data_IF_673534374936
#
_entry.id   IF_673534374936
#
_cell.length_a   1.000
_cell.length_b   1.000
_cell.length_c   1.000
_cell.angle_alpha   90.00
_cell.angle_beta   90.00
_cell.angle_gamma   90.00
#
_symmetry.space_group_name_H-M   'P 1'
#
loop_
_entity.id
_entity.type
_entity.pdbx_description
1 polymer ?
#
# COMPACT_ATOMS: atom_id res chain seq x y z
N UNK A 1 -24.66 9.97 -9.12
CA UNK A 1 -23.93 11.38 -8.68
C UNK A 1 -24.42 11.17 -6.86
N UNK A 2 -23.93 9.88 -6.51
CA UNK A 2 -24.74 9.62 -4.82
C UNK A 2 -23.76 10.49 -3.76
N UNK A 3 -23.84 11.53 -3.25
CA UNK A 3 -23.27 12.19 -1.95
C UNK A 3 -23.40 11.76 -0.78
N UNK A 4 -21.88 11.27 -0.37
CA UNK A 4 -21.92 10.78 1.15
C UNK A 4 -21.87 11.98 2.28
N UNK A 5 -22.63 12.11 2.83
CA UNK A 5 -22.37 13.30 4.18
C UNK A 5 -22.18 12.84 5.33
N UNK A 6 -21.18 12.56 6.17
CA UNK A 6 -21.42 12.74 7.23
C UNK A 6 -20.03 13.19 8.24
N UNK A 7 -20.28 14.41 9.07
CA UNK A 7 -19.29 14.55 9.93
C UNK A 7 -18.87 16.08 9.33
N UNK A 8 -19.51 16.74 8.53
CA UNK A 8 -19.08 18.28 7.83
C UNK A 8 -18.75 18.20 6.74
N UNK A 9 -18.19 17.45 6.17
CA UNK A 9 -17.27 17.98 4.76
C UNK A 9 -18.50 17.45 3.51
N UNK A 10 -19.22 18.23 2.36
CA UNK A 10 -19.51 17.45 1.68
C UNK A 10 -18.09 17.59 0.60
N UNK A 11 -17.56 16.49 0.16
CA UNK A 11 -16.46 16.64 -0.85
C UNK A 11 -16.86 16.72 -2.54
N UNK A 12 -16.75 18.01 -2.86
CA UNK A 12 -16.78 18.11 -4.12
C UNK A 12 -15.71 17.98 -4.71
N UNK A 13 -15.34 17.48 -5.63
CA UNK A 13 -13.37 17.54 -6.36
C UNK A 13 -12.84 18.97 -6.66
N UNK A 14 -13.77 19.57 -6.41
CA UNK A 14 -13.54 21.67 -6.07
C UNK A 14 -12.89 22.00 -4.80
N UNK A 15 -13.41 21.75 -3.71
CA UNK A 15 -13.50 21.79 -2.41
C UNK A 15 -12.09 21.25 -1.62
N UNK A 16 -11.02 20.30 -2.85
CA UNK A 16 -9.69 19.65 -2.12
C UNK A 16 -8.65 20.87 -1.90
N UNK A 17 -9.02 22.29 -2.06
CA UNK A 17 -7.85 23.32 -1.67
C UNK A 17 -7.83 23.61 -0.27
N UNK A 18 -7.58 22.74 0.60
CA UNK A 18 -7.83 22.66 2.39
C UNK A 18 -7.19 21.42 3.04
N UNK A 19 -5.39 21.87 3.15
CA UNK A 19 -5.01 21.53 4.36
C UNK A 19 -5.99 20.95 5.68
N UNK A 20 -6.44 20.09 6.04
CA UNK A 20 -6.33 18.98 7.54
C UNK A 20 -5.46 17.81 7.50
N UNK A 21 -5.06 18.33 9.37
CA UNK A 21 -3.90 17.81 9.18
C UNK A 21 -3.91 16.27 10.03
N UNK A 22 -5.24 15.91 10.12
CA UNK A 22 -5.77 14.26 10.82
C UNK A 22 -7.23 13.74 10.17
N UNK A 23 -7.33 13.00 9.16
CA UNK A 23 -8.74 12.60 8.87
C UNK A 23 -9.05 11.52 9.11
N UNK A 24 -10.20 11.63 10.26
CA UNK A 24 -11.16 10.21 11.06
C UNK A 24 -11.93 10.19 9.15
N UNK A 25 -12.08 8.98 8.90
CA UNK A 25 -13.12 8.54 7.98
C UNK A 25 -14.13 7.57 8.40
N UNK A 26 -15.15 7.43 8.93
CA UNK A 26 -15.71 6.35 9.74
C UNK A 26 -17.04 6.08 8.46
N UNK A 27 -16.82 4.97 7.60
CA UNK A 27 -17.77 4.63 7.09
C UNK A 27 -18.39 4.62 5.52
N UNK A 28 -18.05 4.89 4.92
CA UNK A 28 -18.26 4.95 3.25
C UNK A 28 -19.13 3.65 2.22
N UNK A 29 -20.05 4.13 1.57
CA UNK A 29 -20.59 2.99 0.84
C UNK A 29 -19.77 2.67 -0.62
N UNK A 30 -18.82 3.64 -1.03
CA UNK A 30 -18.40 3.98 -2.25
C UNK A 30 -17.39 4.71 -2.34
N UNK A 31 -15.87 5.10 -2.52
CA UNK A 31 -15.49 6.37 -2.14
C UNK A 31 -14.53 6.60 -4.18
N UNK A 32 -14.68 7.39 -4.62
CA UNK A 32 -13.96 8.25 -5.74
C UNK A 32 -13.53 9.32 -5.57
N UNK A 33 -11.51 9.09 -5.66
CA UNK A 33 -11.19 10.33 -5.87
C UNK A 33 -11.07 11.25 -4.77
N UNK A 34 -9.99 10.25 -3.64
CA UNK A 34 -10.18 10.87 -2.27
C UNK A 34 -8.42 10.84 -2.07
N UNK A 35 -8.51 12.71 -1.63
CA UNK A 35 -7.10 12.64 -1.02
C UNK A 35 -6.98 13.72 0.26
N UNK A 36 -5.84 12.88 1.06
CA UNK A 36 -5.44 13.68 2.17
C UNK A 36 -3.85 13.96 2.60
N UNK A 37 -3.50 15.05 3.15
CA UNK A 37 -2.55 15.58 3.45
C UNK A 37 -2.55 15.62 5.02
N UNK A 38 -2.11 14.72 5.39
CA UNK A 38 -1.73 14.37 6.90
C UNK A 38 -2.08 13.31 7.30
N UNK A 39 -2.26 12.59 8.99
CA UNK A 39 -2.64 11.68 9.35
C UNK A 39 -3.88 11.16 8.07
N UNK A 40 -4.48 9.50 8.33
CA UNK A 40 -5.31 9.14 8.25
C UNK A 40 -5.64 8.12 9.12
N UNK A 41 -6.64 8.45 9.67
CA UNK A 41 -7.23 7.09 11.26
C UNK A 41 -8.17 6.58 10.55
N UNK A 42 -8.90 5.40 10.95
CA UNK A 42 -9.91 4.55 10.93
C UNK A 42 -10.99 4.31 9.91
N UNK A 43 -9.73 4.01 8.69
CA UNK A 43 -10.82 4.51 7.34
C UNK A 43 -11.63 3.28 7.35
N UNK A 44 -12.88 3.59 6.87
CA UNK A 44 -13.94 1.99 6.32
C UNK A 44 -14.23 2.54 5.55
N UNK A 45 -14.25 1.44 3.95
CA UNK A 45 -15.13 1.55 3.05
C UNK A 45 -16.16 0.37 2.99
N UNK A 46 -16.88 0.15 2.68
CA UNK A 46 -18.21 -1.42 2.53
C UNK A 46 -18.63 -0.96 1.17
N UNK A 47 -17.87 -0.63 0.05
CA UNK A 47 -17.57 -0.48 -1.38
C UNK A 47 -16.47 -0.34 -2.47
N UNK A 48 -16.76 -0.12 -3.18
CA UNK A 48 -15.15 -0.25 -4.27
C UNK A 48 -14.68 1.78 -3.99
N UNK A 49 -13.34 1.40 -3.99
CA UNK A 49 -12.83 2.56 -3.66
C UNK A 49 -12.31 2.89 -4.88
N UNK A 50 -11.82 3.64 -5.57
CA UNK A 50 -11.36 4.06 -6.94
C UNK A 50 -10.25 5.22 -6.14
N UNK A 51 -9.27 5.48 -6.82
CA UNK A 51 -8.07 6.72 -7.02
C UNK A 51 -8.33 7.03 -5.16
N UNK A 52 -7.31 6.90 -4.48
CA UNK A 52 -7.47 6.75 -3.03
C UNK A 52 -6.41 7.50 -3.08
N UNK A 53 -5.88 8.68 -2.48
CA UNK A 53 -4.05 9.24 -2.36
C UNK A 53 -4.11 9.85 -1.17
N UNK A 54 -2.77 9.36 -0.31
CA UNK A 54 -2.83 9.51 1.06
C UNK A 54 -1.09 10.55 1.32
N UNK A 55 -1.11 11.45 1.94
CA UNK A 55 0.50 11.92 2.62
C UNK A 55 0.39 11.81 3.30
N UNK A 56 1.43 11.24 4.51
CA UNK A 56 1.55 11.12 5.80
C UNK A 56 0.98 9.49 6.27
N UNK A 57 1.01 9.41 7.45
CA UNK A 57 0.65 7.95 8.38
C UNK A 57 -0.71 8.07 8.26
N UNK A 58 -1.28 6.36 7.11
CA UNK A 58 -2.13 5.95 7.15
C UNK A 58 -2.36 4.65 8.08
N UNK A 59 -3.33 4.78 9.54
CA UNK A 59 -3.00 3.96 10.42
C UNK A 59 -4.86 3.14 10.36
N UNK A 60 -4.95 1.85 10.39
CA UNK A 60 -6.46 1.39 10.53
C UNK A 60 -7.11 1.24 8.90
N UNK A 61 -6.68 1.20 8.24
CA UNK A 61 -7.69 1.25 7.00
C UNK A 61 -8.24 -0.09 6.43
N UNK A 62 -9.30 0.08 6.32
CA UNK A 62 -10.11 -0.99 6.07
C UNK A 62 -11.52 -1.02 4.79
N UNK A 63 -11.32 -2.01 3.73
CA UNK A 63 -12.10 -2.12 2.86
C UNK A 63 -12.51 -3.20 2.66
N UNK A 64 -13.90 -3.08 2.07
CA UNK A 64 -14.41 -4.36 1.72
C UNK A 64 -15.37 -4.01 0.54
N UNK A 65 -14.82 -4.36 -0.25
CA UNK A 65 -14.99 -3.87 -2.07
C UNK A 65 -13.37 -3.49 -2.84
N UNK A 66 -13.24 -3.57 -3.96
CA UNK A 66 -12.39 -3.06 -5.04
C UNK A 66 -12.03 -2.12 -4.43
N UNK A 67 -10.49 -2.04 -4.72
CA UNK A 67 -9.61 -0.82 -4.26
C UNK A 67 -8.80 -0.87 -5.62
N UNK A 68 -9.40 0.39 -6.53
CA UNK A 68 -8.54 0.70 -7.46
C UNK A 68 -7.42 1.85 -7.20
N UNK A 69 -6.12 1.63 -7.73
CA UNK A 69 -5.53 2.51 -7.64
C UNK A 69 -5.13 3.30 -6.11
N UNK A 70 -4.82 2.93 -5.38
CA UNK A 70 -4.72 3.70 -4.12
C UNK A 70 -2.82 3.74 -3.92
N UNK A 71 -2.73 5.09 -3.39
CA UNK A 71 -1.27 5.69 -3.27
C UNK A 71 -1.41 6.33 -2.56
N UNK A 72 -0.05 5.86 -1.33
CA UNK A 72 0.38 6.10 -0.16
C UNK A 72 1.88 7.06 -0.26
N UNK A 73 1.80 7.98 0.28
CA UNK A 73 3.56 8.31 0.44
C UNK A 73 3.43 9.07 2.15
N UNK A 74 4.14 8.19 2.68
CA UNK A 74 4.22 7.68 4.13
C UNK A 74 4.43 6.18 4.80
N UNK A 75 3.94 6.83 6.07
CA UNK A 75 3.81 4.64 6.70
C UNK A 75 2.37 4.36 6.50
N UNK A 76 2.04 3.27 6.04
CA UNK A 76 0.96 2.39 6.32
C UNK A 76 0.96 1.53 6.92
N UNK A 77 0.11 1.56 8.41
CA UNK A 77 0.00 0.42 9.30
C UNK A 77 -1.55 0.22 9.83
N UNK A 78 -1.90 -1.14 9.43
CA UNK A 78 -2.44 -1.80 9.85
C UNK A 78 -3.99 -1.95 8.54
N UNK A 79 -3.67 -1.86 7.47
CA UNK A 79 -4.08 -2.12 5.93
C UNK A 79 -5.11 -3.17 6.08
N UNK A 80 -6.14 -3.48 5.91
CA UNK A 80 -6.97 -4.35 5.54
C UNK A 80 -7.78 -4.47 4.36
N UNK A 81 -7.88 -5.45 3.22
CA UNK A 81 -8.85 -5.30 2.04
C UNK A 81 -9.66 -6.63 1.93
N UNK A 82 -10.63 -6.07 1.32
CA UNK A 82 -11.13 -7.48 0.79
C UNK A 82 -12.09 -7.50 -0.54
N UNK A 83 -11.78 -7.90 -1.47
CA UNK A 83 -12.09 -7.47 -3.06
C UNK A 83 -10.68 -7.92 -3.98
N UNK A 84 -10.92 -6.97 -4.82
CA UNK A 84 -9.34 -7.30 -5.65
C UNK A 84 -8.74 -5.38 -5.37
N UNK A 85 -7.42 -5.68 -5.14
CA UNK A 85 -6.86 -4.48 -4.77
C UNK A 85 -5.81 -4.84 -5.93
N UNK A 86 -5.70 -3.54 -7.56
CA UNK A 86 -5.45 -3.08 -8.46
C UNK A 86 -4.85 -1.64 -8.08
N UNK A 87 -3.29 -1.73 -8.43
CA UNK A 87 -2.38 -1.01 -8.71
C UNK A 87 -2.11 0.26 -7.19
N UNK A 88 -1.95 -0.53 -6.45
CA UNK A 88 -1.70 -0.36 -5.17
C UNK A 88 -0.33 0.27 -5.14
N UNK A 89 0.07 1.26 -4.88
CA UNK A 89 1.34 2.59 -4.64
C UNK A 89 1.71 2.70 -3.28
N UNK A 90 2.67 1.85 -2.51
CA UNK A 90 3.46 3.27 -1.19
C UNK A 90 4.94 3.25 -1.78
N UNK A 91 4.81 4.25 -1.57
CA UNK A 91 5.99 4.93 -1.23
C UNK A 91 7.13 5.32 0.41
N UNK A 92 6.38 4.77 1.37
CA UNK A 92 7.49 4.33 2.49
C UNK A 92 6.83 3.02 3.02
N UNK A 93 7.29 3.17 4.60
CA UNK A 93 6.65 1.77 5.17
C UNK A 93 5.56 1.19 5.60
N UNK A 94 5.50 0.01 4.98
CA UNK A 94 4.05 -0.82 4.74
C UNK A 94 3.90 -2.09 5.64
N UNK A 95 3.35 -1.45 7.01
CA UNK A 95 2.87 -2.55 8.05
C UNK A 95 1.60 -2.94 8.66
N UNK A 96 1.99 -4.45 8.76
CA UNK A 96 0.60 -5.35 8.87
C UNK A 96 -0.74 -4.77 7.77
N UNK A 97 0.21 -5.30 6.64
CA UNK A 97 -0.89 -5.27 5.59
C UNK A 97 -1.70 -6.69 5.34
N UNK A 98 -3.02 -6.41 4.92
CA UNK A 98 -3.60 -7.97 4.95
C UNK A 98 -4.86 -7.71 3.57
N UNK A 99 -4.57 -8.49 2.58
CA UNK A 99 -5.73 -9.07 1.53
C UNK A 99 -6.39 -10.12 1.16
N UNK A 100 -7.81 -10.01 1.22
CA UNK A 100 -8.44 -11.24 1.34
C UNK A 100 -9.13 -11.01 -0.58
N UNK A 101 -8.44 -11.48 -1.12
CA UNK A 101 -8.51 -11.31 -2.16
C UNK A 101 -7.66 -11.16 -3.50
N UNK A 102 -7.96 -10.89 -4.73
CA UNK A 102 -6.74 -10.62 -5.47
C UNK A 102 -6.22 -9.61 -5.50
N UNK A 103 -4.39 -9.51 -5.51
CA UNK A 103 -3.72 -7.98 -5.64
C UNK A 103 -2.84 -8.22 -6.91
N UNK A 104 -3.32 -7.12 -7.71
CA UNK A 104 -3.05 -6.66 -9.09
C UNK A 104 -2.05 -5.48 -8.91
N UNK A 105 -0.77 -5.73 -9.39
CA UNK A 105 0.30 -4.57 -9.62
C UNK A 105 0.36 -3.70 -8.13
N UNK A 106 0.84 -4.33 -7.19
CA UNK A 106 1.14 -3.70 -5.98
C UNK A 106 2.74 -3.30 -6.31
N UNK A 107 2.99 -2.07 -5.33
CA UNK A 107 4.36 -1.13 -5.50
C UNK A 107 4.59 -1.20 -4.03
N UNK A 108 5.55 -1.54 -3.36
CA UNK A 108 6.13 -0.50 -2.18
C UNK A 108 7.39 0.15 -2.13
N UNK A 109 7.54 1.56 -2.20
CA UNK A 109 8.82 1.97 -1.81
C UNK A 109 9.48 1.95 -0.68
N UNK A 110 9.59 1.24 0.70
CA UNK A 110 9.82 1.11 1.77
C UNK A 110 9.90 -0.29 2.16
N UNK A 111 10.50 -0.49 3.49
CA UNK A 111 10.49 -1.64 4.29
C UNK A 111 8.85 -2.41 4.34
N UNK A 112 8.93 -3.50 4.07
CA UNK A 112 7.49 -4.33 4.59
C UNK A 112 7.25 -5.38 5.20
N UNK A 113 6.70 -5.00 6.49
CA UNK A 113 6.49 -5.88 8.09
C UNK A 113 4.87 -6.30 7.69
N UNK A 114 4.96 -7.84 7.72
CA UNK A 114 3.93 -8.46 8.25
C UNK A 114 3.00 -8.08 7.28
N UNK A 115 3.24 -9.11 5.70
CA UNK A 115 2.27 -9.00 4.47
C UNK A 115 1.82 -9.93 4.64
N UNK A 116 0.15 -10.33 4.54
CA UNK A 116 -0.22 -11.44 4.03
C UNK A 116 -1.85 -11.18 3.11
N UNK A 117 -1.56 -12.18 1.78
CA UNK A 117 -2.75 -12.23 0.87
C UNK A 117 -3.04 -13.59 1.21
N UNK A 118 -4.38 -13.50 0.32
CA UNK A 118 -5.42 -14.99 0.65
C UNK A 118 -6.02 -14.37 -1.28
N UNK A 119 -5.28 -15.27 -2.13
CA UNK A 119 -6.44 -14.83 -3.77
C UNK A 119 -4.80 -15.25 -4.56
N UNK A 120 -4.96 -14.48 -5.40
CA UNK A 120 -4.09 -14.34 -6.64
C UNK A 120 -2.79 -13.15 -6.48
N UNK A 121 -1.86 -13.46 -6.85
CA UNK A 121 -0.56 -12.08 -6.22
C UNK A 121 0.05 -11.75 -7.95
N UNK A 122 -0.46 -10.84 -8.33
CA UNK A 122 0.21 -10.48 -9.50
C UNK A 122 1.23 -9.09 -9.52
N UNK A 123 2.10 -8.95 -10.22
CA UNK A 123 3.12 -8.19 -10.11
C UNK A 123 3.50 -7.22 -9.27
N UNK A 124 3.98 -8.29 -7.82
CA UNK A 124 4.33 -7.30 -6.60
C UNK A 124 5.48 -7.00 -6.94
N UNK A 125 5.62 -5.77 -6.51
CA UNK A 125 7.25 -5.40 -6.21
C UNK A 125 7.26 -4.53 -4.66
N UNK A 126 8.63 -5.15 -4.11
CA UNK A 126 9.13 -4.19 -3.20
C UNK A 126 10.96 -3.86 -3.42
N UNK A 127 11.02 -2.57 -2.82
CA UNK A 127 12.03 -1.62 -3.04
C UNK A 127 12.42 -1.32 -1.38
N UNK A 128 13.30 -2.34 -0.49
CA UNK A 128 13.25 -2.53 0.73
C UNK A 128 13.08 -3.59 1.55
N UNK A 129 14.18 -3.47 2.44
CA UNK A 129 13.66 -5.21 3.09
C UNK A 129 12.14 -5.42 3.23
N UNK A 130 11.98 -6.79 3.24
CA UNK A 130 10.50 -7.64 3.54
C UNK A 130 10.73 -8.81 4.68
N UNK A 131 10.17 -8.34 6.01
CA UNK A 131 10.16 -9.26 6.81
C UNK A 131 8.74 -9.69 6.84
N UNK A 132 8.52 -10.89 6.36
CA UNK A 132 7.39 -12.08 7.15
C UNK A 132 6.14 -11.87 5.94
N UNK A 133 6.60 -12.17 4.96
CA UNK A 133 5.16 -11.73 3.88
C UNK A 133 4.61 -13.38 3.72
N UNK A 134 3.26 -13.45 4.02
CA UNK A 134 2.75 -14.76 3.76
C UNK A 134 1.15 -14.46 2.60
N UNK A 135 1.51 -15.54 1.50
CA UNK A 135 0.58 -15.51 0.42
C UNK A 135 -0.14 -17.19 0.63
N UNK A 136 -1.54 -16.78 0.74
CA UNK A 136 -2.05 -18.37 0.31
C UNK A 136 -3.18 -18.51 -0.90
N UNK A 137 -2.43 -18.91 -1.86
CA UNK A 137 -2.91 -19.01 -3.13
C UNK A 137 -1.83 -18.49 -4.17
N UNK A 138 -1.64 -18.46 -5.62
CA UNK A 138 -0.73 -18.36 -6.52
C UNK A 138 -0.24 -16.88 -6.47
N UNK A 139 1.35 -16.62 -6.73
CA UNK A 139 2.08 -15.65 -6.72
C UNK A 139 3.02 -15.81 -8.26
N UNK A 140 2.33 -14.62 -9.15
CA UNK A 140 3.02 -14.13 -10.24
C UNK A 140 3.82 -12.92 -10.21
N UNK A 141 4.94 -13.38 -10.85
CA UNK A 141 5.84 -12.04 -11.05
C UNK A 141 6.10 -11.03 -9.98
N UNK A 142 6.20 -11.85 -8.69
CA UNK A 142 7.06 -10.74 -7.12
C UNK A 142 8.21 -10.74 -7.77
N UNK A 143 8.78 -9.48 -7.41
CA UNK A 143 10.01 -8.63 -7.02
C UNK A 143 10.54 -8.03 -5.81
N UNK A 144 11.66 -8.30 -5.01
CA UNK A 144 12.14 -8.07 -4.07
C UNK A 144 13.62 -7.30 -4.32
N UNK A 145 13.80 -5.98 -3.81
CA UNK A 145 15.00 -5.12 -3.99
C UNK A 145 14.91 -4.87 -2.36
N UNK A 146 16.14 -6.11 -1.61
CA UNK A 146 16.39 -5.96 -0.28
C UNK A 146 16.77 -6.96 0.00
N UNK A 147 16.63 -7.29 1.06
CA UNK A 147 16.64 -8.32 2.34
C UNK A 147 15.55 -8.95 2.67
N UNK A 148 14.88 -10.19 2.53
CA UNK A 148 13.67 -10.97 2.06
C UNK A 148 14.21 -12.01 2.90
N UNK A 149 13.63 -11.97 4.94
CA UNK A 149 13.52 -12.68 5.75
C UNK A 149 12.72 -14.01 5.99
N UNK A 150 11.45 -13.86 5.69
CA UNK A 150 10.23 -14.64 5.52
C UNK A 150 9.41 -14.22 5.03
N UNK A 151 9.56 -15.18 3.35
CA UNK A 151 8.42 -15.20 2.95
C UNK A 151 8.00 -16.86 2.58
N UNK A 152 6.55 -16.94 2.80
CA UNK A 152 6.01 -18.32 2.59
C UNK A 152 4.39 -18.30 1.96
N UNK A 153 4.63 -19.28 0.98
CA UNK A 153 3.43 -18.96 -0.55
C UNK A 153 2.70 -20.82 -0.22
N UNK A 154 1.51 -20.47 0.08
CA UNK A 154 0.74 -21.97 0.14
C UNK A 154 -0.04 -22.02 -1.41
N UNK A 155 0.42 -21.75 -2.58
CA UNK A 155 0.13 -22.10 -3.96
C UNK A 155 1.20 -22.08 -4.65
N UNK A 156 0.72 -21.75 -6.29
CA UNK A 156 2.24 -21.78 -7.37
C UNK A 156 3.19 -20.67 -7.16
N UNK A 157 4.42 -20.91 -7.02
CA UNK A 157 4.93 -19.45 -7.61
C UNK A 157 5.42 -19.72 -8.74
N UNK A 158 5.23 -18.09 -9.90
CA UNK A 158 6.31 -18.21 -10.77
C UNK A 158 6.60 -16.70 -11.15
N UNK A 159 8.06 -16.77 -11.65
CA UNK A 159 8.40 -15.85 -12.10
C UNK A 159 9.21 -14.86 -10.21
N UNK A 160 9.26 -15.15 -9.79
CA UNK A 160 9.46 -14.42 -8.33
C UNK A 160 11.35 -14.26 -8.57
N UNK A 161 11.55 -13.31 -8.32
CA UNK A 161 12.83 -12.83 -8.11
C UNK A 161 13.42 -11.78 -6.61
N UNK A 162 14.36 -12.22 -5.90
CA UNK A 162 14.81 -11.03 -4.79
C UNK A 162 16.21 -10.96 -5.21
N UNK A 163 16.99 -9.57 -4.90
CA UNK A 163 17.97 -9.02 -4.84
C UNK A 163 18.16 -8.48 -3.90
N UNK A 164 19.39 -9.25 -2.89
CA UNK A 164 19.75 -8.35 -1.67
C UNK A 164 20.72 -6.80 -1.93
N UNK A 165 20.86 -6.66 -0.86
CA UNK A 165 21.56 -5.52 -0.35
C UNK A 165 23.18 -5.51 -0.97
N UNK A 166 23.85 -6.88 -0.58
CA UNK A 166 24.75 -7.15 -0.26
C UNK A 166 25.66 -7.73 -1.90
N UNK A 167 24.27 -7.87 -2.94
CA UNK A 167 24.76 -8.54 -4.13
C UNK A 167 24.46 -7.18 -5.18
N UNK A 168 24.13 -6.21 -4.54
CA UNK A 168 24.27 -5.12 -5.47
C UNK A 168 25.55 -4.58 -5.41
N UNK A 169 26.18 -4.33 -6.52
CA UNK A 169 27.76 -4.48 -7.26
C UNK A 169 27.54 -2.33 -6.55
N UNK A 170 28.96 -2.32 -6.12
CA UNK A 170 29.38 -1.24 -5.29
C UNK A 170 29.48 0.16 -6.57
N UNK A 171 29.61 -0.45 -7.85
CA UNK A 171 30.10 0.22 -8.81
C UNK A 171 28.59 0.91 -9.61
N UNK A 172 27.69 0.53 -8.93
CA UNK A 172 25.98 1.25 -9.29
C UNK A 172 25.73 2.35 -9.08
N UNK A 173 26.51 2.43 -7.64
CA UNK A 173 26.37 3.68 -6.47
C UNK A 173 26.90 4.31 -7.01
N UNK A 174 27.31 4.86 -8.37
CA UNK A 174 27.81 5.90 -9.14
C UNK A 174 27.24 7.77 -9.34
N UNK A 175 26.96 7.83 -7.29
CA UNK A 175 26.83 9.35 -7.51
C UNK A 175 27.22 9.50 -6.13
N UNK A 176 28.60 10.37 -6.31
CA UNK A 176 29.08 11.43 -5.46
C UNK A 176 28.63 11.69 -4.36
N UNK A 177 28.75 11.90 -2.69
CA UNK A 177 28.64 12.12 -1.82
C UNK A 177 28.10 12.93 -1.20
N UNK A 178 27.50 12.38 0.07
CA UNK A 178 27.13 12.82 1.09
C UNK A 178 28.09 12.95 2.39
N UNK A 179 28.52 14.24 2.92
CA UNK A 179 29.48 14.50 4.24
C UNK A 179 28.80 13.82 5.16
N UNK A 180 29.51 12.85 5.93
CA UNK A 180 28.88 12.62 7.23
C UNK A 180 29.44 13.18 8.12
N UNK A 181 28.70 14.55 8.57
CA UNK A 181 28.65 15.29 10.06
C UNK A 181 27.59 14.44 11.05
N UNK A 182 28.15 13.89 11.97
CA UNK A 182 29.26 14.45 13.00
C UNK A 182 29.93 12.95 13.65
#
# INVERSE_FOLDING_TARGET
MSTVILNGLTLNPSDLSSSSSSAEVASVEALEEATSVGGVEGAISVGDVEGATSAGVVEGATSAGDVEGATSAGVVEGATSAGVVEGATSAGDVEGATSAGDVEGATSAGDVEGATSAGVVEGATSVGDVEGATSVGDVEGATSVGDVEVAISDGDVVGATSVAWSAVPSSLFGVSNFPHSS
#
